data_IF_587646425611
#
_entry.id   IF_587646425611
#
_cell.length_a   1.000
_cell.length_b   1.000
_cell.length_c   1.000
_cell.angle_alpha   90.00
_cell.angle_beta   90.00
_cell.angle_gamma   90.00
#
_symmetry.space_group_name_H-M   'P 1'
#
loop_
_entity.id
_entity.type
_entity.pdbx_description
1 polymer ?
#
# COMPACT_ATOMS: atom_id res chain seq x y z
N UNK A 1 19.18 6.03 -4.64
CA UNK A 1 18.37 4.64 -4.63
C UNK A 1 17.65 4.02 -4.91
N UNK A 2 17.47 2.75 -5.22
CA UNK A 2 16.27 2.52 -6.37
C UNK A 2 15.39 2.68 -5.61
N UNK A 3 14.23 3.31 -5.74
CA UNK A 3 13.07 3.37 -4.70
C UNK A 3 12.22 2.29 -4.96
N UNK A 4 12.60 1.20 -5.53
CA UNK A 4 11.97 -0.47 -5.93
C UNK A 4 12.97 -1.46 -4.72
N UNK A 5 14.48 -0.60 -4.51
CA UNK A 5 15.20 -1.41 -3.22
C UNK A 5 14.93 -1.33 -2.10
N UNK A 6 14.31 -2.68 -1.82
CA UNK A 6 13.93 -2.56 0.03
C UNK A 6 12.55 -1.73 0.84
N UNK A 7 11.27 -2.19 -0.82
CA UNK A 7 10.03 -1.45 -0.03
C UNK A 7 9.40 -2.60 0.69
N UNK A 8 9.86 -3.93 0.02
CA UNK A 8 8.91 -4.95 1.61
C UNK A 8 9.78 -4.65 3.30
N UNK A 9 11.25 -4.16 3.09
CA UNK A 9 11.92 -4.04 4.34
C UNK A 9 11.27 -2.55 4.79
N UNK A 10 10.48 -1.45 4.04
CA UNK A 10 9.95 -0.42 4.30
C UNK A 10 8.57 -1.05 4.63
N UNK A 11 7.35 -1.56 4.02
CA UNK A 11 6.56 -2.22 4.56
C UNK A 11 6.56 -2.98 5.93
N UNK A 12 7.58 -3.70 6.10
CA UNK A 12 7.68 -4.60 7.21
C UNK A 12 8.06 -3.51 8.81
N UNK A 13 8.86 -2.56 8.25
CA UNK A 13 9.22 -1.42 9.36
C UNK A 13 7.96 -0.57 9.80
N UNK A 14 6.88 0.06 8.26
CA UNK A 14 5.84 0.62 8.61
C UNK A 14 4.67 -0.39 9.29
N UNK A 15 4.55 -1.34 9.30
CA UNK A 15 3.82 -2.49 9.63
C UNK A 15 4.22 -2.81 11.15
N UNK A 16 5.38 -2.68 11.59
CA UNK A 16 5.42 -2.93 12.82
C UNK A 16 5.69 -1.62 13.58
N UNK A 17 5.56 -0.15 12.76
CA UNK A 17 5.63 1.01 13.66
C UNK A 17 3.98 0.93 14.13
N UNK A 18 3.23 0.34 13.36
CA UNK A 18 1.36 0.53 13.85
C UNK A 18 1.58 -0.71 14.80
N UNK A 19 2.06 -1.62 15.00
CA UNK A 19 1.56 -2.12 15.89
C UNK A 19 1.64 -1.98 17.67
N UNK A 20 0.70 -1.60 18.29
CA UNK A 20 0.77 -1.17 19.41
C UNK A 20 0.10 -1.49 20.86
N UNK A 21 -0.15 -2.59 20.50
CA UNK A 21 -1.08 -3.98 21.47
C UNK A 21 -2.34 -3.43 20.82
N UNK A 22 -3.43 -2.94 20.03
CA UNK A 22 -4.36 -2.95 19.15
C UNK A 22 -4.62 -2.88 18.01
N UNK A 23 -3.59 -2.06 17.52
CA UNK A 23 -3.29 -2.49 16.07
C UNK A 23 -3.44 -3.50 15.49
N UNK A 24 -2.54 -4.44 15.85
CA UNK A 24 -2.16 -5.42 15.21
C UNK A 24 -3.06 -6.70 15.33
N UNK A 25 -4.50 -6.30 16.14
CA UNK A 25 -5.61 -7.19 16.22
C UNK A 25 -6.62 -6.96 15.31
N UNK A 26 -7.17 -5.67 15.07
CA UNK A 26 -8.26 -5.43 14.42
C UNK A 26 -7.44 -5.35 12.59
N UNK A 27 -6.76 -4.71 12.42
CA UNK A 27 -6.14 -4.16 11.23
C UNK A 27 -4.67 -4.99 10.72
N UNK A 28 -4.18 -4.29 9.81
CA UNK A 28 -3.59 -5.13 8.60
C UNK A 28 -2.89 -4.64 7.35
N UNK A 29 -2.20 -5.83 6.36
CA UNK A 29 -1.67 -6.07 5.29
C UNK A 29 -2.05 -6.93 4.89
N UNK A 30 -2.94 -6.58 3.75
CA UNK A 30 -3.72 -8.27 3.28
C UNK A 30 -3.02 -8.16 1.49
N UNK A 31 -2.27 -9.40 1.30
CA UNK A 31 -1.98 -9.33 -0.47
C UNK A 31 -2.09 -10.72 -0.75
N UNK A 32 -2.96 -10.49 -1.82
CA UNK A 32 -3.97 -12.02 -2.43
C UNK A 32 -3.79 -12.49 -3.38
N UNK A 33 -3.52 -13.14 -4.44
CA UNK A 33 -4.10 -13.19 -5.85
C UNK A 33 -5.48 -13.11 -6.21
N UNK A 34 -5.61 -12.41 -7.41
CA UNK A 34 -7.10 -12.68 -8.35
C UNK A 34 -6.98 -13.63 -8.72
N UNK A 35 -8.12 -13.86 -9.47
CA UNK A 35 -9.04 -14.67 -10.17
C UNK A 35 -8.45 -14.54 -11.39
N UNK A 36 -8.04 -13.65 -12.07
CA UNK A 36 -7.12 -13.00 -13.34
C UNK A 36 -6.17 -12.77 -13.00
N UNK A 37 -5.15 -13.30 -13.52
CA UNK A 37 -3.30 -13.75 -12.89
C UNK A 37 -3.07 -11.44 -12.53
N UNK A 38 -2.78 -11.42 -11.04
CA UNK A 38 -2.37 -10.51 -10.67
C UNK A 38 -2.39 -10.17 -8.97
N UNK A 39 -2.74 -9.36 -8.38
CA UNK A 39 -2.08 -9.03 -7.11
C UNK A 39 -3.41 -8.05 -6.84
N UNK A 40 -4.14 -8.40 -5.14
CA UNK A 40 -4.96 -7.39 -4.48
C UNK A 40 -3.77 -7.63 -3.36
N UNK A 41 -3.91 -5.85 -3.39
CA UNK A 41 -3.44 -5.41 -1.72
C UNK A 41 -4.17 -4.30 -1.37
N UNK A 42 -4.49 -4.92 0.02
CA UNK A 42 -5.45 -3.72 0.98
C UNK A 42 -4.27 -3.34 2.30
N UNK A 43 -4.34 -2.35 2.57
CA UNK A 43 -3.54 -2.15 4.00
C UNK A 43 -4.23 -0.68 5.17
N UNK A 44 -5.03 -1.32 5.89
CA UNK A 44 -5.65 -0.56 6.67
C UNK A 44 -4.84 0.46 6.96
N UNK A 45 -5.84 2.18 7.32
CA UNK A 45 -5.06 2.68 7.80
C UNK A 45 -5.73 3.76 8.99
N UNK A 46 -6.69 2.85 9.47
CA UNK A 46 -7.52 3.46 10.45
C UNK A 46 -6.12 2.88 11.81
N UNK A 47 -6.11 4.56 12.65
CA UNK A 47 -5.68 4.44 14.22
C UNK A 47 -4.16 4.65 13.94
N UNK A 48 -3.92 5.00 12.40
CA UNK A 48 -2.43 5.29 11.58
C UNK A 48 -2.39 6.83 11.72
N UNK A 49 -1.13 7.17 11.24
CA UNK A 49 -1.08 8.89 10.78
C UNK A 49 -1.34 9.19 9.12
N UNK A 50 -1.54 8.15 9.02
CA UNK A 50 -2.64 8.16 7.13
C UNK A 50 -3.75 8.24 7.11
N UNK A 51 -4.43 7.77 8.55
CA UNK A 51 -5.84 8.30 8.44
C UNK A 51 -6.42 9.54 7.90
N UNK A 52 -7.54 8.97 7.13
CA UNK A 52 -8.07 10.35 6.64
C UNK A 52 -7.56 10.97 5.10
N UNK A 53 -6.25 10.31 5.31
CA UNK A 53 -5.62 11.26 4.06
C UNK A 53 -6.71 10.58 2.89
N UNK A 54 -6.02 11.23 2.07
CA UNK A 54 -7.01 10.58 0.14
C UNK A 54 -5.38 10.22 -0.68
N UNK A 55 -5.68 9.03 -1.40
CA UNK A 55 -4.38 8.51 -2.07
C UNK A 55 -5.42 9.20 -3.67
N UNK A 56 -4.81 10.13 -4.33
CA UNK A 56 -5.47 10.29 -5.32
C UNK A 56 -5.39 8.91 -6.80
N UNK A 57 -6.99 8.42 -7.12
CA UNK A 57 -7.12 7.11 -7.72
C UNK A 57 -6.04 6.65 -8.73
N UNK A 58 -5.60 5.98 -8.94
CA UNK A 58 -4.81 5.83 -10.11
C UNK A 58 -5.18 4.70 -10.92
N UNK A 59 -5.25 4.08 -12.09
CA UNK A 59 -5.63 3.54 -13.42
C UNK A 59 -4.89 3.72 -14.26
N UNK A 60 -4.09 2.94 -13.87
CA UNK A 60 -2.75 2.89 -15.11
C UNK A 60 -3.35 1.48 -15.73
N UNK A 61 -3.04 1.11 -17.02
CA UNK A 61 -3.40 -0.32 -17.67
C UNK A 61 -2.20 0.11 -19.17
N UNK A 62 -0.99 -0.27 -18.94
CA UNK A 62 -0.55 -0.59 -20.17
C UNK A 62 -0.33 -2.11 -20.82
N UNK A 63 -1.09 -3.00 -20.26
CA UNK A 63 -1.10 -4.12 -20.85
C UNK A 63 -2.07 -5.40 -19.69
N UNK A 64 -2.52 -5.98 -21.07
CA UNK A 64 -3.26 -7.16 -19.87
C UNK A 64 -2.85 -7.83 -18.76
N UNK A 65 -0.94 -7.96 -18.51
CA UNK A 65 -0.30 -8.48 -17.38
C UNK A 65 0.40 -7.15 -16.57
N UNK A 66 0.18 -6.00 -17.19
CA UNK A 66 0.88 -4.82 -16.68
C UNK A 66 -0.04 -3.52 -16.59
N UNK A 67 -0.41 -3.35 -15.54
CA UNK A 67 -1.40 -2.60 -15.26
C UNK A 67 -1.24 -2.32 -13.80
N UNK A 68 -1.86 -0.99 -13.36
CA UNK A 68 -1.96 -0.70 -11.45
C UNK A 68 -3.42 0.11 -11.62
N UNK A 69 -4.23 -0.63 -10.30
CA UNK A 69 -5.23 0.49 -9.65
C UNK A 69 -4.97 0.71 -8.52
N UNK A 70 -4.68 1.86 -8.07
CA UNK A 70 -5.18 2.06 -6.18
C UNK A 70 -5.65 3.38 -5.91
N UNK A 71 -6.12 3.50 -4.59
CA UNK A 71 -6.84 4.85 -4.28
C UNK A 71 -7.08 4.23 -2.88
N UNK A 72 -7.29 5.48 -2.01
CA UNK A 72 -8.18 5.50 -0.39
C UNK A 72 -9.70 5.05 -0.64
N UNK A 73 -9.85 4.24 0.13
CA UNK A 73 -11.33 3.66 0.10
C UNK A 73 -11.54 3.43 2.06
N UNK A 74 -12.91 3.88 2.39
CA UNK A 74 -13.34 3.46 3.90
C UNK A 74 -12.17 2.99 4.79
N UNK A 75 -11.03 3.98 4.99
CA UNK A 75 -9.64 3.98 5.99
C UNK A 75 -9.02 2.82 5.31
N UNK A 76 -8.61 2.55 3.66
CA UNK A 76 -7.88 1.85 3.32
C UNK A 76 -7.17 2.12 2.54
N UNK A 77 -5.93 1.50 2.18
CA UNK A 77 -5.29 1.93 1.14
C UNK A 77 -5.62 0.71 0.10
N UNK A 78 -6.52 0.78 -0.71
CA UNK A 78 -6.87 -0.52 -1.78
C UNK A 78 -5.99 -0.66 -3.12
N UNK A 79 -5.23 -1.56 -3.53
CA UNK A 79 -5.18 -1.57 -4.73
C UNK A 79 -5.31 -3.04 -5.30
N UNK A 80 -5.20 -2.87 -6.66
CA UNK A 80 -4.87 -4.23 -7.42
C UNK A 80 -4.00 -3.86 -9.08
N UNK A 81 -3.16 -5.01 -9.33
CA UNK A 81 -2.29 -4.97 -10.00
C UNK A 81 -2.01 -5.71 -10.65
N UNK A 82 -1.38 -6.11 -11.94
CA UNK A 82 -0.83 -7.02 -12.57
C UNK A 82 0.40 -8.22 -12.31
N UNK A 83 0.65 -9.31 -12.47
CA UNK A 83 1.32 -10.31 -12.03
C UNK A 83 2.62 -9.37 -11.80
N UNK A 84 3.19 -8.63 -11.99
CA UNK A 84 4.79 -8.41 -12.13
C UNK A 84 4.74 -6.89 -11.60
N UNK A 85 3.90 -6.31 -11.22
CA UNK A 85 3.13 -5.12 -10.66
C UNK A 85 3.38 -4.66 -9.07
N UNK A 86 3.39 -5.76 -8.27
CA UNK A 86 3.37 -6.12 -7.23
C UNK A 86 4.09 -4.83 -6.02
N UNK A 87 5.72 -4.68 -6.73
CA UNK A 87 6.13 -3.93 -6.58
C UNK A 87 6.11 -2.54 -6.70
N UNK A 88 5.40 -2.01 -7.70
CA UNK A 88 4.91 -0.85 -8.57
C UNK A 88 4.15 -0.60 -7.00
N UNK A 89 2.89 -0.91 -6.64
CA UNK A 89 1.62 -1.13 -6.09
C UNK A 89 2.44 -0.59 -4.30
N UNK A 90 3.62 -1.28 -4.07
CA UNK A 90 3.90 -1.12 -2.62
C UNK A 90 4.56 -0.10 -2.84
N UNK A 91 5.51 0.52 -3.62
CA UNK A 91 6.38 1.74 -4.14
C UNK A 91 5.23 2.75 -3.39
N UNK A 92 4.16 3.26 -4.51
CA UNK A 92 3.09 3.75 -4.63
C UNK A 92 2.47 4.03 -3.29
N UNK A 93 2.20 2.89 -2.23
CA UNK A 93 1.59 3.04 -1.05
C UNK A 93 2.97 3.18 -0.46
N UNK A 94 4.23 3.45 -0.29
CA UNK A 94 5.52 3.85 0.20
C UNK A 94 5.41 5.85 0.22
N UNK A 95 5.63 5.68 -1.27
CA UNK A 95 5.74 7.84 -1.18
C UNK A 95 4.65 8.11 -0.83
N UNK A 96 3.27 7.98 -1.01
CA UNK A 96 2.47 8.57 -0.78
C UNK A 96 2.38 8.21 0.85
N UNK A 97 2.46 7.66 1.83
CA UNK A 97 2.48 7.21 3.20
C UNK A 97 3.33 8.34 3.68
N UNK A 98 4.64 8.49 3.10
CA UNK A 98 5.57 9.11 3.34
C UNK A 98 5.69 11.25 3.36
N UNK A 99 4.82 11.40 1.77
CA UNK A 99 4.22 12.77 2.10
C UNK A 99 3.12 13.05 2.91
N UNK A 100 2.60 11.70 3.23
CA UNK A 100 1.23 12.12 4.80
C UNK A 100 1.94 11.55 5.73
N UNK A 101 3.16 11.52 6.07
CA UNK A 101 3.37 11.36 7.67
C UNK A 101 4.21 12.79 7.68
N UNK A 102 4.09 13.47 9.03
CA UNK A 102 5.43 14.30 9.58
C UNK A 102 6.59 13.86 9.60
N UNK A 103 7.15 14.31 8.83
CA UNK A 103 8.67 14.13 9.33
C UNK A 103 8.84 14.57 10.41
N UNK A 104 9.16 13.67 11.69
CA UNK A 104 9.66 13.97 12.96
C UNK A 104 10.69 15.06 12.77
N UNK A 105 10.71 16.33 13.03
CA UNK A 105 12.11 17.30 12.89
C UNK A 105 12.54 16.78 14.15
#
# INVERSE_FOLDING_TARGET
MNEAENVLEWLQAWYSAQCNEDWEHEWGVKIETLDNPGWSVRIDLEDTDLEGHDFPRQDLKRSKNDWVMARTSDMTFDAACGPGNLTEVLVLFRRWAMENTPNER
#
